data_IF_945386826641
#
_entry.id   IF_945386826641
#
_cell.length_a   1.000
_cell.length_b   1.000
_cell.length_c   1.000
_cell.angle_alpha   90.00
_cell.angle_beta   90.00
_cell.angle_gamma   90.00
#
_symmetry.space_group_name_H-M   'P 1'
#
loop_
_entity.id
_entity.type
_entity.pdbx_description
1 polymer ?
#
# COMPACT_ATOMS: atom_id res chain seq x y z
N UNK A 1 -4.28 11.40 -13.43
CA UNK A 1 -3.76 10.13 -13.18
C UNK A 1 -4.37 8.83 -13.17
N UNK A 2 -3.39 7.51 -13.47
CA UNK A 2 -4.26 6.40 -12.94
C UNK A 2 -4.21 6.23 -11.23
N UNK A 3 -5.77 5.45 -10.91
CA UNK A 3 -6.27 5.33 -9.79
C UNK A 3 -7.29 3.98 -9.23
N UNK A 4 -6.72 3.96 -8.13
CA UNK A 4 -7.80 2.95 -7.74
C UNK A 4 -8.96 2.92 -6.98
N UNK A 5 -9.84 2.61 -7.20
CA UNK A 5 -11.31 3.03 -6.59
C UNK A 5 -11.92 1.48 -5.53
N UNK A 6 -11.99 1.97 -3.95
CA UNK A 6 -11.37 1.30 -3.33
C UNK A 6 -13.02 1.29 -2.05
N UNK A 7 -13.88 0.19 -2.04
CA UNK A 7 -14.78 0.17 -1.17
C UNK A 7 -14.79 -0.05 0.43
N UNK A 8 -14.38 0.42 1.45
CA UNK A 8 -14.14 -0.03 2.63
C UNK A 8 -15.28 -0.88 3.45
N UNK A 9 -14.88 -0.55 4.94
CA UNK A 9 -15.72 -1.04 5.69
C UNK A 9 -16.69 0.55 6.01
N UNK A 10 -18.12 -0.14 6.03
CA UNK A 10 -19.25 1.16 6.41
C UNK A 10 -19.72 1.18 4.67
N UNK A 11 -18.77 0.70 3.47
CA UNK A 11 -19.34 0.81 2.19
C UNK A 11 -18.64 2.72 2.37
N UNK A 12 -18.12 2.94 2.48
CA UNK A 12 -16.93 4.21 2.33
C UNK A 12 -16.07 3.88 0.99
N UNK A 13 -16.35 4.55 0.33
CA UNK A 13 -15.28 4.41 -0.97
C UNK A 13 -14.57 5.72 -1.00
N UNK A 14 -13.08 5.19 -1.29
CA UNK A 14 -12.16 6.37 -1.80
C UNK A 14 -11.27 5.57 -2.81
N UNK A 15 -10.82 6.60 -3.51
CA UNK A 15 -9.71 6.52 -4.59
C UNK A 15 -8.39 6.62 -4.12
N UNK A 16 -7.26 6.08 -4.65
CA UNK A 16 -5.96 6.11 -4.22
C UNK A 16 -5.64 6.32 -5.62
N UNK A 17 -4.42 6.83 -6.19
CA UNK A 17 -3.38 7.19 -7.11
C UNK A 17 -2.32 5.96 -6.60
N UNK A 18 -2.28 5.18 -7.89
CA UNK A 18 -0.91 4.39 -8.15
C UNK A 18 -0.30 5.03 -8.86
N UNK A 19 1.34 4.55 -8.27
CA UNK A 19 2.67 4.91 -9.14
C UNK A 19 2.71 4.21 -10.66
N UNK A 20 3.23 4.77 -11.86
CA UNK A 20 3.78 3.92 -12.84
C UNK A 20 4.28 2.61 -12.87
N UNK A 21 4.68 2.30 -12.05
CA UNK A 21 5.84 0.84 -12.16
C UNK A 21 4.22 -0.23 -12.01
N UNK A 22 2.92 0.41 -10.83
CA UNK A 22 2.65 -0.30 -10.07
C UNK A 22 1.15 -0.88 -11.45
N UNK A 23 1.14 0.68 -11.75
CA UNK A 23 -0.19 0.82 -13.13
C UNK A 23 0.60 -0.54 -14.19
N UNK A 24 1.95 -0.43 -14.61
CA UNK A 24 2.13 -1.06 -15.50
C UNK A 24 1.71 -3.12 -14.90
N UNK A 25 2.26 -3.02 -14.22
CA UNK A 25 2.12 -4.63 -13.25
C UNK A 25 0.76 -4.98 -13.62
N UNK A 26 -0.16 -4.02 -13.29
CA UNK A 26 -1.36 -4.46 -13.03
C UNK A 26 -1.98 -4.92 -14.80
N UNK A 27 -1.89 -3.49 -15.59
CA UNK A 27 -1.78 -3.67 -16.91
C UNK A 27 -1.06 -5.37 -17.73
N UNK A 28 -0.17 -5.41 -17.26
CA UNK A 28 0.57 -7.12 -17.45
C UNK A 28 -0.61 -8.00 -16.69
N UNK A 29 -0.73 -7.89 -15.53
CA UNK A 29 -1.27 -9.29 -14.86
C UNK A 29 -2.94 -9.08 -15.11
N UNK A 30 -3.48 -7.72 -16.22
CA UNK A 30 -4.87 -7.85 -16.61
C UNK A 30 -5.00 -8.86 -17.89
N UNK A 31 -3.86 -8.78 -18.24
CA UNK A 31 -3.77 -9.40 -20.12
C UNK A 31 -3.42 -11.01 -19.69
N UNK A 32 -3.23 -11.41 -18.63
CA UNK A 32 -2.65 -12.57 -18.35
C UNK A 32 -3.97 -13.71 -18.71
N UNK A 33 -3.59 -14.61 -19.80
CA UNK A 33 -4.69 -15.56 -19.72
C UNK A 33 -5.50 -15.92 -19.10
N UNK A 34 -5.31 -16.52 -17.93
CA UNK A 34 -5.90 -16.79 -16.48
C UNK A 34 -6.75 -16.66 -15.71
N UNK A 35 -6.84 -15.17 -16.35
CA UNK A 35 -7.91 -14.38 -15.77
C UNK A 35 -9.06 -14.12 -17.06
N UNK A 36 -9.10 -14.39 -17.82
CA UNK A 36 -10.23 -14.55 -19.04
C UNK A 36 -11.42 -15.05 -18.65
N UNK A 37 -12.08 -14.16 -18.26
CA UNK A 37 -13.73 -14.64 -17.53
C UNK A 37 -13.90 -13.92 -16.32
N UNK A 38 -12.58 -13.60 -15.32
CA UNK A 38 -13.03 -13.48 -14.24
C UNK A 38 -13.52 -12.08 -13.58
N UNK A 39 -14.22 -12.09 -13.00
CA UNK A 39 -14.90 -10.55 -12.18
C UNK A 39 -13.57 -9.88 -11.30
N UNK A 40 -13.05 -10.89 -10.57
CA UNK A 40 -12.24 -10.31 -9.57
C UNK A 40 -10.90 -9.92 -9.98
N UNK A 41 -10.54 -9.12 -9.64
CA UNK A 41 -9.30 -8.50 -9.85
C UNK A 41 -7.97 -8.98 -9.41
N UNK A 42 -7.92 -9.49 -8.51
CA UNK A 42 -6.64 -10.71 -7.79
C UNK A 42 -7.59 -11.95 -7.28
N UNK A 43 -8.30 -12.86 -8.50
CA UNK A 43 -8.70 -14.59 -8.29
C UNK A 43 -7.78 -15.18 -7.37
N UNK A 44 -8.57 -15.65 -6.60
CA UNK A 44 -7.37 -16.99 -5.73
C UNK A 44 -7.37 -17.95 -6.81
N UNK A 45 -7.07 -19.45 -6.94
CA UNK A 45 -6.71 -20.33 -7.58
C UNK A 45 -7.91 -21.09 -7.73
N UNK A 46 -9.12 -20.98 -6.72
CA UNK A 46 -10.64 -21.10 -6.96
C UNK A 46 -11.21 -20.36 -7.80
N UNK A 47 -10.72 -18.99 -8.61
CA UNK A 47 -11.19 -18.13 -9.10
C UNK A 47 -12.31 -17.08 -8.38
N UNK A 48 -12.46 -17.13 -7.02
CA UNK A 48 -12.77 -16.38 -5.91
C UNK A 48 -11.83 -15.42 -5.10
N UNK A 49 -12.76 -14.52 -5.14
CA UNK A 49 -11.83 -13.57 -4.34
C UNK A 49 -10.90 -13.82 -2.55
N UNK A 50 -9.18 -13.53 -3.26
CA UNK A 50 -8.34 -13.81 -2.11
C UNK A 50 -8.91 -13.03 -0.94
N UNK A 51 -8.56 -14.03 0.19
CA UNK A 51 -8.95 -14.04 1.90
C UNK A 51 -7.71 -13.34 2.22
N UNK A 52 -7.66 -12.48 2.98
CA UNK A 52 -6.74 -11.99 4.21
C UNK A 52 -5.13 -13.18 4.40
N UNK A 53 -5.60 -14.09 4.58
CA UNK A 53 -5.05 -15.48 4.64
C UNK A 53 -4.09 -15.75 3.21
N UNK A 54 -5.34 -15.66 2.40
CA UNK A 54 -4.45 -15.99 1.40
C UNK A 54 -3.23 -14.97 0.42
N UNK A 55 -3.93 -13.61 1.17
CA UNK A 55 -2.64 -12.57 0.65
C UNK A 55 -1.45 -12.68 1.38
N UNK A 56 -1.32 -13.08 2.88
CA UNK A 56 -0.44 -13.25 3.84
C UNK A 56 0.08 -14.06 3.10
N UNK A 57 -0.53 -15.62 3.38
CA UNK A 57 0.67 -16.43 2.72
C UNK A 57 1.16 -16.09 1.56
N UNK A 58 0.94 -15.63 0.01
CA UNK A 58 1.86 -15.00 -1.00
C UNK A 58 2.56 -14.39 -0.44
N UNK A 59 2.11 -13.84 0.65
CA UNK A 59 3.21 -12.76 0.59
C UNK A 59 4.86 -13.08 1.40
N UNK A 60 4.12 -14.38 2.53
CA UNK A 60 5.54 -15.23 3.35
C UNK A 60 5.99 -16.02 2.04
N UNK A 61 5.10 -16.24 1.21
CA UNK A 61 6.15 -17.31 0.15
C UNK A 61 7.07 -16.61 -0.64
N UNK A 62 6.97 -15.13 -1.27
CA UNK A 62 8.06 -13.82 -1.66
C UNK A 62 8.69 -13.85 -0.34
N UNK A 63 8.25 -13.65 0.86
CA UNK A 63 9.29 -13.16 1.73
C UNK A 63 10.39 -14.58 1.50
N UNK A 64 10.08 -15.76 1.64
CA UNK A 64 11.13 -16.83 1.67
C UNK A 64 12.22 -16.74 0.17
N UNK A 65 11.93 -16.35 -0.87
CA UNK A 65 12.13 -16.61 -2.17
C UNK A 65 12.75 -15.20 -1.71
N UNK A 66 12.79 -13.80 -1.47
CA UNK A 66 13.54 -12.87 -1.10
C UNK A 66 14.66 -13.46 0.11
N UNK A 67 14.30 -13.69 1.12
CA UNK A 67 15.54 -14.41 1.63
C UNK A 67 16.48 -14.96 1.25
N UNK A 68 16.80 -15.98 0.25
CA UNK A 68 17.64 -16.41 -0.31
C UNK A 68 18.47 -15.53 -0.89
N UNK A 69 18.54 -14.13 -1.07
CA UNK A 69 19.04 -12.78 -1.75
C UNK A 69 19.30 -11.89 -0.97
N UNK A 70 18.54 -12.09 0.14
CA UNK A 70 18.43 -10.50 1.80
C UNK A 70 18.02 -11.63 2.74
N UNK A 71 19.55 -11.96 3.44
CA UNK A 71 19.47 -13.22 4.35
C UNK A 71 18.74 -12.36 5.75
N UNK A 72 18.65 -10.99 5.46
CA UNK A 72 17.82 -10.11 6.64
C UNK A 72 16.45 -10.70 6.81
N UNK A 73 15.41 -10.90 5.87
CA UNK A 73 14.32 -11.21 5.54
C UNK A 73 13.86 -12.55 6.37
N UNK A 74 14.63 -13.35 6.58
CA UNK A 74 14.67 -14.81 7.50
C UNK A 74 13.79 -14.53 8.86
N UNK A 75 14.33 -13.67 9.67
CA UNK A 75 14.02 -13.85 10.82
C UNK A 75 13.08 -12.45 11.18
N UNK A 76 12.48 -11.80 9.85
CA UNK A 76 11.64 -10.69 9.61
C UNK A 76 10.08 -11.28 9.43
N UNK A 77 8.80 -10.62 10.18
CA UNK A 77 8.08 -11.11 10.40
C UNK A 77 6.90 -9.98 9.45
N UNK A 78 7.13 -10.47 8.06
CA UNK A 78 6.65 -9.39 7.01
C UNK A 78 5.18 -9.66 6.97
N UNK A 79 4.46 -8.56 7.07
CA UNK A 79 3.06 -8.79 6.98
C UNK A 79 2.37 -7.39 6.57
N UNK A 80 0.96 -7.96 5.58
CA UNK A 80 0.43 -6.50 5.01
C UNK A 80 0.65 -5.13 5.93
N UNK A 81 0.04 -5.52 6.88
CA UNK A 81 0.52 -3.82 8.63
C UNK A 81 1.54 -3.72 8.32
N UNK A 82 2.81 -4.53 8.08
CA UNK A 82 4.09 -4.07 8.52
C UNK A 82 4.25 -3.27 6.90
N UNK A 83 4.20 -3.75 5.54
CA UNK A 83 4.31 -3.02 4.36
C UNK A 83 3.01 -1.77 4.35
N UNK A 84 2.23 -1.75 5.26
CA UNK A 84 1.43 -0.33 5.11
C UNK A 84 2.28 0.46 5.92
N UNK A 85 2.56 0.33 7.02
CA UNK A 85 3.71 1.04 7.83
C UNK A 85 4.60 1.52 7.04
N UNK A 86 5.70 0.87 6.61
CA UNK A 86 6.71 0.97 5.62
C UNK A 86 6.47 1.81 4.87
N UNK A 87 5.37 1.67 4.48
CA UNK A 87 4.54 2.80 3.02
C UNK A 87 4.55 4.58 4.37
N UNK A 88 3.89 4.41 4.90
CA UNK A 88 3.46 5.52 5.55
C UNK A 88 4.93 6.24 6.24
N UNK A 89 5.96 5.28 6.51
CA UNK A 89 7.20 5.80 7.13
C UNK A 89 7.96 6.63 5.93
N UNK A 90 7.93 6.18 4.86
CA UNK A 90 8.66 6.32 3.39
C UNK A 90 7.79 8.15 3.49
N UNK A 91 6.57 7.56 3.15
CA UNK A 91 5.72 8.89 2.84
C UNK A 91 6.41 10.17 3.98
N UNK A 92 6.45 9.75 5.37
CA UNK A 92 6.79 10.78 6.64
C UNK A 92 8.25 11.17 6.04
N UNK A 93 8.98 10.40 5.91
CA UNK A 93 10.31 10.79 5.40
C UNK A 93 10.44 11.69 3.95
N UNK A 94 9.60 11.62 3.53
CA UNK A 94 9.41 12.64 1.77
C UNK A 94 8.97 14.20 2.75
N UNK A 95 8.80 14.22 3.16
CA UNK A 95 8.00 15.19 4.07
C UNK A 95 6.72 15.14 4.00
N UNK A 96 6.05 14.26 3.53
CA UNK A 96 4.30 14.47 3.40
C UNK A 96 3.73 14.82 4.66
N UNK A 97 2.74 15.38 4.42
CA UNK A 97 1.86 16.08 5.99
C UNK A 97 1.28 14.78 6.47
N UNK A 98 1.34 14.47 7.40
CA UNK A 98 0.24 13.44 8.24
C UNK A 98 -0.97 13.39 7.60
N UNK A 99 -1.83 14.35 7.35
CA UNK A 99 -3.29 14.58 7.61
C UNK A 99 -3.41 14.10 5.89
N UNK A 100 -2.49 14.22 5.23
CA UNK A 100 -2.53 13.76 3.51
C UNK A 100 -2.13 11.92 4.45
N UNK A 101 -1.44 11.60 4.62
CA UNK A 101 -1.02 10.03 4.84
C UNK A 101 -2.16 9.17 5.43
N UNK A 102 -2.67 10.13 6.72
CA UNK A 102 -4.19 9.49 6.86
C UNK A 102 -5.03 9.17 6.02
N UNK A 103 -5.08 10.14 5.15
CA UNK A 103 -6.37 10.45 3.73
C UNK A 103 -5.96 9.31 3.16
N UNK A 104 -4.66 8.74 2.68
CA UNK A 104 -3.95 8.09 2.03
C UNK A 104 -4.53 6.19 2.41
N UNK A 105 -3.96 6.29 3.37
CA UNK A 105 -4.17 4.76 3.78
C UNK A 105 -5.73 4.56 4.76
N UNK A 106 -6.41 5.77 4.76
CA UNK A 106 -7.79 5.98 4.76
C UNK A 106 -8.20 4.96 6.33
N UNK A 107 -7.57 6.35 7.12
CA UNK A 107 -8.24 6.03 8.38
C UNK A 107 -9.34 7.26 8.77
N UNK A 108 -10.01 6.53 9.45
CA UNK A 108 -11.40 7.12 9.39
C UNK A 108 -11.56 8.27 10.77
N UNK A 109 -10.77 8.60 10.93
CA UNK A 109 -10.93 9.95 12.02
C UNK A 109 -10.47 11.33 11.50
N UNK A 110 -10.59 11.58 10.80
CA UNK A 110 -11.17 13.30 9.65
C UNK A 110 -12.07 13.63 9.90
N UNK A 111 -13.15 13.82 10.47
CA UNK A 111 -14.29 14.67 10.50
C UNK A 111 -14.66 15.79 9.51
N UNK A 112 -14.05 16.08 8.54
CA UNK A 112 -14.22 17.29 7.14
C UNK A 112 -13.88 16.10 6.18
N UNK A 113 -15.44 15.93 5.76
CA UNK A 113 -15.10 14.65 4.47
C UNK A 113 -15.84 15.29 3.18
N UNK A 114 -16.28 16.38 3.33
CA UNK A 114 -16.25 16.80 2.05
C UNK A 114 -15.48 17.90 1.25
N UNK A 115 -14.98 18.82 1.81
CA UNK A 115 -13.68 19.59 1.95
C UNK A 115 -12.86 19.39 0.57
N UNK A 116 -12.47 17.94 1.03
CA UNK A 116 -10.92 17.37 0.88
C UNK A 116 -11.57 16.25 -0.30
N UNK A 117 -12.58 15.83 -0.67
CA UNK A 117 -12.54 14.83 -1.22
C UNK A 117 -11.55 15.35 -3.10
N UNK A 118 -12.14 16.83 -3.31
CA UNK A 118 -11.15 17.60 -4.84
C UNK A 118 -9.70 17.75 -4.32
N UNK A 119 -9.44 18.19 -3.45
CA UNK A 119 -8.16 18.41 -2.62
C UNK A 119 -7.19 17.51 -2.58
N UNK A 120 -7.89 15.91 -2.27
CA UNK A 120 -6.83 14.97 -2.12
C UNK A 120 -6.64 14.45 -2.96
N UNK A 121 -7.34 14.34 -4.56
CA UNK A 121 -6.14 13.42 -5.69
C UNK A 121 -4.57 14.28 -5.70
N UNK A 122 -5.38 15.85 -5.91
CA UNK A 122 -3.98 16.30 -6.48
C UNK A 122 -2.73 15.93 -5.38
N UNK A 123 -2.98 16.30 -4.04
CA UNK A 123 -1.87 16.49 -2.76
C UNK A 123 -1.93 14.62 -2.98
N UNK A 124 -2.46 13.63 -2.93
CA UNK A 124 -1.82 12.39 -3.26
C UNK A 124 -1.34 11.71 -4.14
N UNK A 125 -1.28 12.37 -5.61
CA UNK A 125 -0.31 12.18 -6.38
C UNK A 125 1.18 13.12 -6.53
N UNK A 126 0.88 14.24 -5.46
CA UNK A 126 1.85 15.60 -5.32
C UNK A 126 2.87 14.43 -4.19
N UNK A 127 2.05 13.65 -3.12
CA UNK A 127 2.55 13.13 -2.01
C UNK A 127 3.45 11.60 -2.90
N UNK A 128 2.82 11.51 -3.93
CA UNK A 128 3.17 9.90 -4.46
C UNK A 128 4.53 10.07 -5.37
N UNK A 129 4.63 11.49 -6.23
CA UNK A 129 5.94 11.93 -6.56
C UNK A 129 6.81 12.38 -5.94
N UNK A 130 6.85 12.61 -4.40
CA UNK A 130 7.61 12.59 -4.08
C UNK A 130 8.65 11.44 -3.15
N UNK A 131 7.96 10.58 -3.54
CA UNK A 131 8.25 9.01 -3.06
C UNK A 131 9.20 8.46 -3.91
N UNK A 132 10.56 8.60 -3.46
CA UNK A 132 11.18 7.68 -4.77
C UNK A 132 11.33 5.76 -4.61
N UNK A 133 11.23 5.54 -5.82
CA UNK A 133 11.03 4.15 -5.73
C UNK A 133 12.89 3.79 -4.79
N UNK A 134 12.45 2.68 -4.20
CA UNK A 134 13.20 2.47 -3.14
C UNK A 134 14.03 1.48 -3.86
N UNK A 135 15.41 1.99 -4.50
CA UNK A 135 16.37 1.02 -5.01
C UNK A 135 17.38 1.39 -3.61
N UNK A 136 17.28 -0.11 -3.16
CA UNK A 136 17.78 -0.83 -1.92
C UNK A 136 19.25 0.18 -1.61
N UNK A 137 19.05 0.87 -0.65
CA UNK A 137 20.38 1.12 0.26
C UNK A 137 19.77 1.12 1.02
N UNK A 138 19.65 0.44 1.85
CA UNK A 138 20.20 -0.09 3.02
C UNK A 138 20.58 1.04 4.29
N UNK A 139 19.74 2.04 4.47
CA UNK A 139 20.22 3.03 6.13
C UNK A 139 19.44 2.16 6.47
N UNK A 140 20.01 1.46 8.23
CA UNK A 140 19.09 1.27 9.16
C UNK A 140 18.38 2.46 10.21
N UNK A 141 16.90 2.99 9.20
CA UNK A 141 15.87 3.42 10.42
C UNK A 141 15.61 2.84 11.30
N UNK A 142 16.21 3.68 12.55
CA UNK A 142 15.43 3.73 14.15
C UNK A 142 14.48 4.81 14.11
N UNK A 143 13.18 4.67 14.26
CA UNK A 143 11.81 5.90 14.33
C UNK A 143 11.79 6.32 15.68
N UNK A 144 12.11 7.32 15.67
CA UNK A 144 11.96 7.87 17.20
C UNK A 144 10.70 7.99 17.95
N UNK A 145 10.28 8.13 19.30
CA UNK A 145 9.31 7.78 20.14
C UNK A 145 8.20 8.22 19.67
N UNK A 146 8.25 9.69 18.89
CA UNK A 146 6.76 10.50 18.67
C UNK A 146 6.32 9.64 17.56
N UNK A 147 7.28 9.09 16.56
CA UNK A 147 7.04 8.60 15.25
C UNK A 147 6.18 7.33 16.29
N UNK A 148 6.66 6.65 16.53
CA UNK A 148 6.23 5.16 17.14
C UNK A 148 4.64 5.22 17.70
N UNK A 149 4.40 6.38 18.45
CA UNK A 149 3.04 6.56 18.85
C UNK A 149 2.00 7.47 17.87
N UNK A 150 2.66 7.52 16.78
CA UNK A 150 1.60 8.04 16.06
C UNK A 150 1.15 6.97 15.19
N UNK A 151 2.24 6.57 14.80
CA UNK A 151 2.20 4.86 13.67
C UNK A 151 0.87 4.13 15.05
N UNK A 152 1.37 3.87 15.99
CA UNK A 152 0.26 3.06 16.93
C UNK A 152 -0.97 3.46 16.74
N UNK A 153 -1.03 4.93 16.67
CA UNK A 153 -2.80 5.38 16.62
C UNK A 153 -3.32 5.42 15.13
N UNK A 154 -2.22 5.22 14.44
CA UNK A 154 -3.16 4.64 13.05
C UNK A 154 -3.64 2.94 12.70
#
# INVERSE_FOLDING_TARGET
>A
GAHVRVIGKGRKERCTPIAKSTLAALKAWLREPQRTGSKVLFPSARGKRLTVHGVQYLLNKHRMTASKMCPSLKDKRVTVHRCRHTMAMDLLQAGVDRSVIALWLGHESVETTQIYLEATMAMKEQALAKTTSHNGRLARYQPGDQLLGFLNSL
#
